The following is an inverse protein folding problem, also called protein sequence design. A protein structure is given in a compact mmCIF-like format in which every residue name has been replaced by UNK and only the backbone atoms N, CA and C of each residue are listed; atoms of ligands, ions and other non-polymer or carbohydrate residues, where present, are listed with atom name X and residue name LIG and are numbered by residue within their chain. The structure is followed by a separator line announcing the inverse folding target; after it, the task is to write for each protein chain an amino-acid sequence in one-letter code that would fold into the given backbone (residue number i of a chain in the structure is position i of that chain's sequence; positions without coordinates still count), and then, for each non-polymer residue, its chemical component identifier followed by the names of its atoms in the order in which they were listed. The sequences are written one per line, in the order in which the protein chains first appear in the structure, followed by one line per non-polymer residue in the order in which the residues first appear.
data_IF_413671072632
#
_entry.id   IF_413671072632
#
_cell.length_a   1.000
_cell.length_b   1.000
_cell.length_c   1.000
_cell.angle_alpha   90.00
_cell.angle_beta   90.00
_cell.angle_gamma   90.00
#
_symmetry.space_group_name_H-M   'P 1'
#
loop_
_entity.id
_entity.type
_entity.pdbx_description
1 polymer ?
#
# COMPACT_ATOMS: atom_id res chain seq x y z
N UNK A 1 17.53 21.01 45.43
CA UNK A 1 16.35 20.16 45.81
C UNK A 1 16.45 19.38 44.70
N UNK A 2 16.35 17.71 45.22
CA UNK A 2 15.84 16.88 43.88
C UNK A 2 14.23 17.10 43.22
N UNK A 3 13.96 17.46 42.17
CA UNK A 3 12.85 17.24 41.48
C UNK A 3 12.62 15.98 41.62
N UNK A 4 11.48 15.42 42.34
CA UNK A 4 10.62 14.29 42.58
C UNK A 4 10.79 13.43 40.96
N UNK A 5 10.96 12.28 41.12
CA UNK A 5 11.24 11.19 40.21
C UNK A 5 10.01 10.83 39.20
N UNK A 6 9.12 10.85 40.36
CA UNK A 6 7.84 10.44 39.60
C UNK A 6 7.12 11.77 39.06
N UNK A 7 7.12 12.88 39.14
CA UNK A 7 6.77 14.02 38.49
C UNK A 7 7.47 14.62 37.30
N UNK A 8 8.97 14.28 37.40
CA UNK A 8 9.92 14.31 35.66
C UNK A 8 9.46 12.93 35.08
N UNK A 9 8.76 11.66 35.18
CA UNK A 9 8.49 10.52 34.88
C UNK A 9 6.96 11.30 34.13
N UNK A 10 6.27 11.81 34.36
CA UNK A 10 5.07 12.06 34.53
C UNK A 10 5.26 13.64 33.25
N UNK A 11 5.83 14.08 33.23
CA UNK A 11 6.20 15.34 32.41
C UNK A 11 6.49 15.01 31.71
N UNK A 12 7.71 13.75 31.34
CA UNK A 12 8.25 13.05 30.66
C UNK A 12 6.89 12.28 29.42
N UNK A 13 6.32 11.70 30.10
CA UNK A 13 5.03 11.11 28.88
C UNK A 13 4.19 12.01 28.56
N UNK A 14 4.12 13.51 29.24
CA UNK A 14 3.15 14.15 28.32
C UNK A 14 3.74 15.34 26.97
N UNK A 15 5.30 15.04 27.34
CA UNK A 15 6.07 15.71 26.26
C UNK A 15 6.24 14.56 24.99
N UNK A 16 5.66 13.39 25.61
CA UNK A 16 5.92 12.19 24.74
C UNK A 16 4.07 12.09 23.90
N UNK A 17 3.23 12.36 24.77
CA UNK A 17 2.30 12.73 24.02
C UNK A 17 2.13 13.66 22.74
N UNK A 18 2.34 14.88 23.51
CA UNK A 18 2.85 16.02 22.69
C UNK A 18 3.50 15.74 20.98
N UNK A 19 4.70 15.09 21.25
CA UNK A 19 5.34 14.62 20.02
C UNK A 19 4.66 14.31 19.75
N UNK A 20 3.69 12.72 19.83
CA UNK A 20 3.55 11.83 19.14
C UNK A 20 2.26 12.54 18.34
N UNK A 21 1.95 13.21 19.00
CA UNK A 21 0.39 14.18 18.33
C UNK A 21 1.45 15.21 16.72
N UNK A 22 2.50 15.75 17.09
CA UNK A 22 3.05 16.66 15.88
C UNK A 22 3.45 15.82 14.98
N UNK A 23 3.66 14.42 15.11
CA UNK A 23 4.77 13.32 14.39
C UNK A 23 3.84 12.59 13.99
N UNK A 24 2.39 12.83 14.21
CA UNK A 24 1.67 11.40 13.28
C UNK A 24 1.18 11.07 12.12
N UNK A 25 1.62 10.44 11.46
CA UNK A 25 1.59 10.08 10.33
C UNK A 25 0.02 9.83 9.41
N UNK A 26 -0.61 9.92 8.91
CA UNK A 26 -1.68 9.52 7.96
C UNK A 26 -1.28 8.09 7.60
N UNK A 27 -3.04 7.20 7.86
CA UNK A 27 -3.25 5.86 7.42
C UNK A 27 -3.98 5.64 6.23
N UNK A 28 -4.33 4.74 6.08
CA UNK A 28 -5.18 4.21 4.89
C UNK A 28 -6.49 4.00 5.88
N UNK A 29 -7.53 3.83 5.59
CA UNK A 29 -8.30 5.12 4.43
C UNK A 29 -8.00 5.85 5.02
N UNK A 30 -7.89 7.02 4.56
CA UNK A 30 -8.15 8.32 4.57
C UNK A 30 -7.94 9.23 6.11
N UNK A 31 -7.23 8.40 6.84
CA UNK A 31 -6.97 8.54 8.48
C UNK A 31 -5.54 9.94 8.27
N UNK A 32 -6.07 11.35 8.26
CA UNK A 32 -5.18 11.77 8.12
C UNK A 32 -4.56 11.92 9.67
N UNK A 33 -2.99 12.00 9.56
CA UNK A 33 -2.68 12.07 10.38
C UNK A 33 -2.55 13.46 11.19
N UNK A 34 -1.72 14.50 10.42
CA UNK A 34 -1.90 16.10 10.71
C UNK A 34 -3.06 16.66 11.55
N UNK A 35 -4.34 16.25 10.93
CA UNK A 35 -5.77 16.48 11.93
C UNK A 35 -6.22 15.93 12.68
N UNK A 36 -5.72 14.40 12.90
CA UNK A 36 -5.97 13.66 14.57
C UNK A 36 -5.31 14.34 15.36
N UNK A 37 -3.65 14.49 14.81
CA UNK A 37 -2.79 14.63 15.64
C UNK A 37 -3.23 16.73 16.36
N UNK A 38 -3.63 17.50 15.59
CA UNK A 38 -4.57 18.54 15.90
C UNK A 38 -5.52 18.21 16.65
N UNK A 39 -6.20 17.89 16.65
CA UNK A 39 -7.49 17.49 17.19
C UNK A 39 -6.76 16.36 18.47
N UNK A 40 -5.78 16.16 19.05
CA UNK A 40 -5.16 15.43 20.00
C UNK A 40 -4.63 16.71 20.79
N UNK A 41 -3.92 17.66 20.09
CA UNK A 41 -3.62 18.45 20.78
C UNK A 41 -3.85 19.51 21.51
N UNK A 42 -5.09 19.70 20.32
CA UNK A 42 -6.46 20.25 21.47
C UNK A 42 -7.37 19.94 22.58
N UNK A 43 -7.47 18.30 22.19
CA UNK A 43 -7.66 17.82 23.67
C UNK A 43 -6.75 17.96 24.76
N UNK A 44 -5.52 17.60 24.35
CA UNK A 44 -4.69 18.10 25.65
C UNK A 44 -4.29 19.43 26.21
N UNK A 45 -4.75 20.58 25.31
CA UNK A 45 -4.53 21.76 25.53
C UNK A 45 -5.64 22.07 26.22
N UNK A 46 -6.90 21.63 26.00
CA UNK A 46 -8.11 22.01 26.89
C UNK A 46 -7.58 21.05 28.27
N UNK A 47 -7.23 20.20 28.39
CA UNK A 47 -6.74 19.36 29.97
C UNK A 47 -6.18 20.27 30.74
N UNK A 48 -4.81 20.61 30.01
CA UNK A 48 -3.76 21.30 31.13
C UNK A 48 -4.54 23.17 31.29
N UNK A 49 -5.27 23.74 30.24
CA UNK A 49 -6.39 24.89 30.98
C UNK A 49 -7.04 24.66 31.79
N UNK A 50 -7.73 23.74 32.25
CA UNK A 50 -8.48 23.11 33.30
C UNK A 50 -8.05 22.89 34.33
N UNK A 51 -6.96 22.35 34.66
CA UNK A 51 -6.44 22.50 35.84
C UNK A 51 -6.33 23.88 37.11
N UNK A 52 -6.33 23.34 37.88
CA UNK A 52 -6.78 24.50 39.15
C UNK A 52 -4.71 25.15 39.34
N UNK A 53 -4.58 26.26 39.09
CA UNK A 53 -3.41 27.08 39.57
C UNK A 53 -2.94 27.12 40.57
N UNK A 54 -3.67 26.13 41.51
CA UNK A 54 -3.24 26.66 43.05
C UNK A 54 -2.13 25.48 43.17
N UNK A 55 -0.75 25.95 43.91
CA UNK A 55 0.06 25.53 44.91
C UNK A 55 0.92 24.14 44.81
N UNK A 56 1.54 23.87 43.72
CA UNK A 56 2.88 23.66 43.65
C UNK A 56 3.75 24.03 42.53
N UNK A 57 4.40 24.64 41.65
CA UNK A 57 5.44 24.67 41.11
C UNK A 57 5.66 24.13 40.22
N UNK A 58 4.60 23.82 38.86
CA UNK A 58 5.19 23.54 38.03
C UNK A 58 5.04 24.91 36.69
N UNK A 59 5.59 25.36 36.81
CA UNK A 59 6.21 26.55 35.91
C UNK A 59 6.46 25.78 34.30
N UNK A 60 6.62 24.53 34.56
CA UNK A 60 6.40 23.58 33.41
C UNK A 60 5.42 23.27 32.52
N UNK A 61 3.99 23.31 33.16
CA UNK A 61 2.69 23.11 32.65
C UNK A 61 2.28 24.35 32.19
N UNK A 62 2.61 25.36 32.81
CA UNK A 62 1.98 26.51 32.31
C UNK A 62 2.91 27.17 31.30
N UNK A 63 3.85 27.31 31.10
CA UNK A 63 4.83 27.45 29.84
C UNK A 63 4.45 26.53 28.92
N UNK A 64 4.65 25.27 29.24
CA UNK A 64 3.87 24.34 28.14
C UNK A 64 2.39 24.64 27.60
N UNK A 65 1.50 25.00 27.95
CA UNK A 65 0.05 25.62 27.80
C UNK A 65 0.51 27.03 26.61
N UNK A 66 1.14 27.81 27.30
CA UNK A 66 1.31 28.62 26.47
C UNK A 66 1.96 28.00 24.65
N UNK A 67 2.89 27.17 25.06
CA UNK A 67 3.31 26.65 23.47
C UNK A 67 2.36 26.25 22.87
N UNK A 68 1.49 25.05 23.72
CA UNK A 68 0.48 24.69 22.87
C UNK A 68 -0.48 25.48 22.56
N UNK A 69 -0.73 26.71 23.43
CA UNK A 69 -2.28 27.93 22.60
C UNK A 69 -1.34 28.19 21.32
N UNK A 70 -0.23 28.24 21.18
CA UNK A 70 0.58 29.19 20.11
C UNK A 70 0.44 28.12 18.78
N UNK A 71 0.88 27.17 18.99
CA UNK A 71 0.77 26.27 17.82
C UNK A 71 -0.73 25.61 17.58
N UNK A 72 -1.24 25.64 18.25
CA UNK A 72 -3.21 25.66 17.93
C UNK A 72 -4.03 26.71 17.07
N UNK A 73 -3.30 28.01 18.44
CA UNK A 73 -3.72 29.23 17.21
C UNK A 73 -3.15 29.54 15.71
N UNK A 74 -1.90 29.67 15.48
CA UNK A 74 -0.84 29.24 14.60
C UNK A 74 -1.15 28.56 13.53
N UNK A 75 -1.40 26.87 13.75
CA UNK A 75 -2.69 26.39 12.82
C UNK A 75 -4.07 26.43 12.58
N UNK A 76 -4.91 26.79 13.21
CA UNK A 76 -6.09 26.76 13.73
C UNK A 76 -6.59 27.14 12.04
N UNK A 77 -6.22 28.16 11.02
CA UNK A 77 -6.90 28.19 9.85
C UNK A 77 -6.80 27.04 8.63
N UNK A 78 -4.95 26.64 8.92
CA UNK A 78 -5.25 24.94 8.39
C UNK A 78 -5.35 23.80 8.65
N UNK A 79 -5.53 23.83 9.62
CA UNK A 79 -6.80 22.46 10.15
C UNK A 79 -7.68 22.71 10.04
N UNK A 80 -8.73 24.02 9.88
CA UNK A 80 -9.95 24.21 9.93
C UNK A 80 -10.19 23.51 8.33
N UNK A 81 -9.30 24.23 7.74
CA UNK A 81 -9.14 23.75 6.08
C UNK A 81 -8.90 22.85 5.76
N UNK A 82 -7.96 21.97 6.38
CA UNK A 82 -7.91 20.29 6.51
C UNK A 82 -9.66 19.62 6.40
N UNK A 83 -10.13 20.29 7.54
CA UNK A 83 -11.08 19.66 8.13
C UNK A 83 -12.43 19.17 7.01
N UNK A 84 -12.55 20.65 6.31
CA UNK A 84 -13.18 21.08 5.33
C UNK A 84 -13.22 20.03 3.94
N UNK A 85 -11.86 19.81 3.88
CA UNK A 85 -11.40 19.15 2.86
C UNK A 85 -11.30 17.58 3.06
N UNK A 86 -11.12 17.06 4.35
CA UNK A 86 -11.49 15.83 4.89
C UNK A 86 -13.03 15.64 4.71
N UNK A 87 -13.78 16.33 5.12
CA UNK A 87 -15.70 15.98 4.62
C UNK A 87 -15.41 15.78 3.49
N UNK A 88 -15.16 16.65 1.85
CA UNK A 88 -15.26 16.94 0.85
C UNK A 88 -14.75 15.13 0.67
N UNK A 89 -13.71 14.76 0.94
CA UNK A 89 -13.54 13.35 0.84
C UNK A 89 -13.72 12.47 0.86
N UNK A 90 -14.45 12.79 2.28
CA UNK A 90 -15.63 11.47 3.14
C UNK A 90 -17.15 11.44 2.02
N UNK A 91 -17.40 12.70 1.70
CA UNK A 91 -18.38 12.37 0.42
C UNK A 91 -18.26 11.75 -0.65
N UNK A 92 -16.85 12.01 -1.12
CA UNK A 92 -16.61 11.24 -2.63
C UNK A 92 -16.28 9.92 -2.22
N UNK A 93 -15.84 9.71 -1.25
CA UNK A 93 -15.65 8.00 -0.69
C UNK A 93 -17.30 7.43 -0.60
N UNK A 94 -17.85 8.21 0.32
CA UNK A 94 -19.30 7.83 0.34
C UNK A 94 -20.13 7.61 -1.25
N UNK A 95 -20.09 8.49 -2.34
CA UNK A 95 -20.65 8.67 -3.61
C UNK A 95 -20.07 7.10 -4.34
N UNK A 96 -18.52 7.11 -3.91
CA UNK A 96 -17.80 5.89 -4.85
C UNK A 96 -18.24 4.13 -3.74
N UNK A 97 -18.97 4.79 -2.55
CA UNK A 97 -19.73 3.74 -1.71
C UNK A 97 -18.43 2.86 -1.56
N UNK A 98 -17.32 3.32 -0.91
CA UNK A 98 -16.17 3.09 -0.84
C UNK A 98 -16.32 2.43 0.88
N UNK A 99 -16.92 3.18 1.82
CA UNK A 99 -17.16 2.64 2.83
C UNK A 99 -18.41 1.43 2.78
N UNK A 100 -19.41 0.88 2.13
CA UNK A 100 -19.78 -0.30 2.05
C UNK A 100 -18.74 -1.70 1.34
N UNK A 101 -18.32 -1.40 1.16
CA UNK A 101 -17.25 -2.14 0.34
C UNK A 101 -15.92 -2.62 1.30
N UNK A 102 -15.56 -1.84 1.81
CA UNK A 102 -14.22 -1.75 3.11
C UNK A 102 -14.80 -2.52 4.32
N UNK A 103 -15.97 -2.39 4.66
CA UNK A 103 -16.56 -3.21 5.98
C UNK A 103 -16.80 -4.35 5.61
N UNK A 104 -16.62 -4.97 4.54
CA UNK A 104 -16.66 -6.96 4.79
C UNK A 104 -15.26 -7.22 4.40
N UNK A 105 -14.67 -6.87 5.93
CA UNK A 105 -13.89 -7.65 6.16
C UNK A 105 -14.26 -8.71 7.19
N UNK A 106 -13.80 -10.30 6.93
CA UNK A 106 -14.20 -11.61 8.13
C UNK A 106 -15.70 -11.68 7.73
N UNK A 107 -15.66 -12.99 7.55
CA UNK A 107 -16.13 -14.40 7.65
C UNK A 107 -17.74 -15.00 7.71
N UNK A 108 -18.14 -14.05 6.77
CA UNK A 108 -19.67 -14.49 6.26
C UNK A 108 -20.28 -14.70 4.74
N UNK A 109 -19.86 -15.96 4.66
CA UNK A 109 -20.31 -16.64 3.35
C UNK A 109 -21.52 -16.74 4.07
N UNK A 110 -22.41 -15.71 3.86
CA UNK A 110 -24.31 -15.81 4.78
C UNK A 110 -24.64 -15.40 3.47
N UNK A 111 -25.35 -16.17 3.11
CA UNK A 111 -26.74 -15.72 2.34
C UNK A 111 -26.87 -14.56 1.30
N UNK A 112 -26.65 -15.11 -0.11
CA UNK A 112 -27.51 -14.09 -1.39
C UNK A 112 -28.73 -13.91 -1.10
N UNK A 113 -29.22 -13.26 0.28
CA UNK A 113 -30.77 -13.06 0.43
C UNK A 113 -30.76 -12.14 1.88
N UNK A 114 -30.45 -10.71 1.00
CA UNK A 114 -30.92 -9.57 2.04
C UNK A 114 -29.90 -8.23 1.52
N UNK A 115 -29.98 -8.24 0.14
CA UNK A 115 -31.03 -6.51 0.47
C UNK A 115 -31.13 -6.13 -1.23
N UNK A 116 -32.48 -5.72 -1.56
CA UNK A 116 -32.78 -5.25 -2.40
C UNK A 116 -31.95 -3.69 -2.66
N UNK A 117 -30.95 -3.38 -2.75
CA UNK A 117 -30.16 -2.51 -3.47
C UNK A 117 -30.08 -2.70 -4.82
N UNK A 118 -31.02 -1.67 -6.10
CA UNK A 118 -30.94 -1.66 -6.93
C UNK A 118 -29.41 -1.63 -6.76
N UNK A 119 -29.28 -2.34 -8.51
CA UNK A 119 -27.69 -2.07 -8.80
C UNK A 119 -27.09 -0.65 -9.35
N UNK A 120 -26.02 -0.38 -8.35
CA UNK A 120 -25.80 1.32 -8.94
C UNK A 120 -25.23 0.84 -10.19
N UNK A 121 -25.35 1.68 -11.05
CA UNK A 121 -25.07 1.85 -12.52
C UNK A 121 -23.59 2.89 -12.39
N UNK A 122 -22.71 2.34 -13.76
CA UNK A 122 -22.04 3.48 -13.81
C UNK A 122 -22.02 4.96 -14.12
N UNK A 123 -23.51 4.95 -14.59
CA UNK A 123 -24.01 6.49 -15.02
C UNK A 123 -24.43 7.34 -14.00
N UNK A 124 -24.87 6.71 -12.95
CA UNK A 124 -25.77 7.16 -11.41
C UNK A 124 -24.24 7.82 -11.26
N UNK A 125 -23.60 6.89 -10.52
CA UNK A 125 -22.23 7.24 -9.73
C UNK A 125 -21.66 8.58 -11.01
N UNK A 126 -21.71 8.21 -12.26
CA UNK A 126 -20.97 9.35 -12.53
C UNK A 126 -21.12 10.88 -12.50
N UNK A 127 -22.90 10.72 -12.56
CA UNK A 127 -23.64 11.94 -12.44
C UNK A 127 -23.27 12.56 -10.93
N UNK A 128 -23.59 11.44 -10.08
CA UNK A 128 -23.58 12.50 -8.54
C UNK A 128 -21.86 12.48 -8.74
N UNK A 129 -20.58 12.22 -8.90
CA UNK A 129 -19.91 12.50 -8.39
C UNK A 129 -19.39 13.99 -9.86
N UNK A 130 -20.20 14.00 -10.75
CA UNK A 130 -19.93 15.28 -11.37
C UNK A 130 -20.81 16.46 -10.71
N UNK A 131 -21.75 15.79 -10.24
CA UNK A 131 -22.47 17.14 -9.68
C UNK A 131 -21.69 17.71 -8.07
N UNK A 132 -21.09 16.52 -7.60
CA UNK A 132 -19.96 16.27 -6.14
C UNK A 132 -19.13 17.66 -6.50
N UNK A 133 -18.46 17.32 -7.84
CA UNK A 133 -17.10 18.35 -8.21
C UNK A 133 -17.64 19.71 -8.96
N UNK A 134 -18.67 19.88 -9.15
CA UNK A 134 -19.49 21.18 -9.82
C UNK A 134 -19.38 21.95 -8.33
N UNK A 135 -20.37 21.34 -7.35
CA UNK A 135 -20.75 21.77 -6.13
C UNK A 135 -19.25 22.08 -5.15
N UNK A 136 -18.03 21.25 -5.74
CA UNK A 136 -16.94 21.63 -4.63
C UNK A 136 -16.35 22.80 -4.69
N UNK A 137 -16.35 23.98 -5.06
CA UNK A 137 -15.84 24.60 -5.58
C UNK A 137 -14.78 25.92 -4.46
N UNK A 138 -13.52 25.32 -4.00
CA UNK A 138 -12.74 26.25 -2.78
C UNK A 138 -12.29 27.29 -3.70
N UNK A 139 -12.11 28.81 -2.54
CA UNK A 139 -11.04 29.33 -2.78
C UNK A 139 -9.53 29.19 -2.89
N UNK A 140 -8.54 29.47 -3.82
CA UNK A 140 -6.89 28.84 -3.63
C UNK A 140 -6.35 30.02 -2.74
N UNK A 141 -6.68 31.16 -2.62
CA UNK A 141 -6.62 32.07 -1.15
C UNK A 141 -6.81 31.37 0.19
N UNK A 142 -7.75 31.35 0.48
CA UNK A 142 -8.48 30.72 1.89
C UNK A 142 -8.40 29.90 2.12
N UNK A 143 -8.17 28.80 1.09
CA UNK A 143 -8.58 27.56 1.14
C UNK A 143 -7.73 26.40 0.62
N UNK A 144 -6.24 26.47 0.90
CA UNK A 144 -5.50 25.95 -0.11
C UNK A 144 -5.05 24.18 -0.16
N UNK A 145 -5.31 23.91 0.94
CA UNK A 145 -5.75 22.01 0.91
C UNK A 145 -7.31 22.40 0.25
N UNK A 146 -8.45 22.12 0.25
CA UNK A 146 -9.13 22.04 -0.43
C UNK A 146 -8.89 22.36 -1.81
N UNK A 147 -8.18 23.18 -2.37
CA UNK A 147 -8.00 23.36 -3.66
C UNK A 147 -6.99 22.44 -4.31
N UNK A 148 -6.19 22.15 -3.21
CA UNK A 148 -5.22 21.01 -3.89
C UNK A 148 -6.08 19.78 -3.79
N UNK A 149 -6.59 19.73 -2.85
CA UNK A 149 -7.16 18.57 -2.93
C UNK A 149 -8.40 18.02 -4.57
N UNK A 150 -9.23 18.94 -4.45
CA UNK A 150 -10.03 19.55 -5.92
C UNK A 150 -9.32 19.11 -7.44
N UNK A 151 -7.99 20.11 -7.53
CA UNK A 151 -7.15 20.25 -8.66
C UNK A 151 -6.52 18.61 -9.03
N UNK A 152 -6.08 17.73 -7.92
CA UNK A 152 -5.59 16.62 -8.09
C UNK A 152 -6.77 15.50 -8.39
N UNK A 153 -8.04 15.98 -7.28
CA UNK A 153 -9.25 14.44 -7.81
C UNK A 153 -9.73 14.98 -9.21
N UNK A 154 -9.89 16.41 -9.95
CA UNK A 154 -10.08 16.61 -10.83
C UNK A 154 -9.24 15.87 -12.04
N UNK A 155 -7.98 16.34 -11.88
CA UNK A 155 -6.84 15.73 -12.98
C UNK A 155 -6.96 13.58 -12.86
N UNK A 156 -7.24 13.46 -11.67
CA UNK A 156 -7.20 11.31 -11.43
C UNK A 156 -8.45 11.51 -12.52
N UNK A 157 -10.13 12.03 -11.70
CA UNK A 157 -11.36 11.63 -12.56
C UNK A 157 -11.27 11.98 -14.12
N UNK A 158 -10.54 12.89 -14.84
CA UNK A 158 -10.03 13.43 -16.18
C UNK A 158 -9.29 12.23 -16.75
N UNK A 159 -8.16 11.77 -15.93
CA UNK A 159 -7.40 10.61 -16.49
C UNK A 159 -8.22 9.15 -16.44
N UNK A 160 -8.55 8.84 -15.87
CA UNK A 160 -9.02 7.94 -14.68
C UNK A 160 -10.62 7.52 -15.04
N UNK A 161 -11.15 8.61 -14.53
CA UNK A 161 -12.65 8.49 -14.77
C UNK A 161 -13.65 7.19 -15.49
N UNK A 162 -13.30 7.03 -16.63
CA UNK A 162 -14.24 6.30 -17.37
C UNK A 162 -13.89 5.15 -17.31
N UNK A 163 -12.70 4.80 -16.49
CA UNK A 163 -12.42 2.80 -16.54
C UNK A 163 -12.49 2.61 -15.09
N UNK A 164 -12.44 3.94 -14.10
CA UNK A 164 -12.65 3.39 -13.07
C UNK A 164 -14.48 2.61 -12.39
N UNK A 165 -14.95 3.20 -13.26
CA UNK A 165 -16.72 2.94 -13.62
C UNK A 165 -17.24 1.55 -13.82
N UNK A 166 -16.64 1.09 -14.34
CA UNK A 166 -16.74 -0.16 -15.05
C UNK A 166 -17.02 -1.39 -13.83
N UNK A 167 -17.05 -0.87 -12.44
CA UNK A 167 -16.96 -1.90 -11.38
C UNK A 167 -18.08 -2.03 -10.94
N UNK A 168 -18.89 -0.58 -11.73
CA UNK A 168 -20.56 -0.85 -10.84
C UNK A 168 -21.39 -1.49 -11.89
N UNK A 169 -21.02 -1.51 -13.38
CA UNK A 169 -21.45 -2.11 -14.31
C UNK A 169 -21.53 -3.70 -14.28
N UNK A 170 -20.45 -4.20 -14.00
CA UNK A 170 -19.80 -5.41 -14.11
C UNK A 170 -20.23 -6.25 -12.73
N UNK A 171 -20.84 -7.11 -12.80
CA UNK A 171 -21.27 -8.07 -11.19
C UNK A 171 -19.91 -8.45 -10.94
N UNK A 172 -19.10 -8.98 -9.64
CA UNK A 172 -18.55 -9.14 -9.14
C UNK A 172 -16.93 -8.51 -9.55
N UNK A 173 -16.96 -7.84 -10.36
CA UNK A 173 -15.52 -6.61 -10.10
C UNK A 173 -15.41 -5.78 -9.18
N UNK A 174 -14.53 -6.18 -8.23
CA UNK A 174 -14.12 -5.09 -7.08
C UNK A 174 -14.58 -3.82 -7.32
N UNK A 175 -14.69 -2.89 -6.51
CA UNK A 175 -14.17 -1.11 -6.67
C UNK A 175 -13.32 -0.82 -6.57
N UNK A 176 -11.61 -1.82 -5.38
CA UNK A 176 -10.92 -1.19 -5.46
C UNK A 176 -9.74 -2.73 -5.43
N UNK A 177 -8.67 -2.40 -5.10
CA UNK A 177 -7.02 -3.13 -5.23
C UNK A 177 -6.70 -3.80 -4.40
N UNK A 178 -7.52 -2.98 -3.13
CA UNK A 178 -7.17 -3.29 -1.70
C UNK A 178 -6.39 -4.98 -1.18
N UNK A 179 -7.42 -5.65 -1.78
CA UNK A 179 -7.47 -7.11 -1.42
C UNK A 179 -6.20 -7.82 -2.09
N UNK A 180 -6.10 -7.11 -3.45
CA UNK A 180 -4.43 -7.51 -3.92
C UNK A 180 -3.59 -7.01 -3.40
N UNK A 181 -3.71 -5.44 -3.11
CA UNK A 181 -2.41 -4.91 -2.61
C UNK A 181 -2.37 -5.38 -1.38
N UNK A 182 -3.25 -6.00 -0.59
CA UNK A 182 -2.83 -6.55 0.85
C UNK A 182 -2.41 -8.37 0.21
N UNK A 183 -2.82 -8.88 -0.71
CA UNK A 183 -2.42 -9.96 -1.04
C UNK A 183 -0.82 -10.16 -1.10
N UNK A 184 -0.35 -8.67 -2.23
CA UNK A 184 1.06 -8.86 -2.72
C UNK A 184 2.19 -8.51 -1.13
N UNK A 185 1.53 -7.68 -0.65
CA UNK A 185 2.17 -7.28 0.67
C UNK A 185 2.63 -8.38 1.75
N UNK A 186 1.47 -9.71 1.56
CA UNK A 186 2.02 -10.76 2.42
C UNK A 186 2.67 -11.78 2.10
N UNK A 187 2.56 -11.68 0.24
CA UNK A 187 3.36 -12.01 -0.45
C UNK A 187 5.40 -11.98 -0.11
N UNK A 188 5.45 -10.49 -0.08
CA UNK A 188 6.44 -9.70 -0.15
C UNK A 188 7.01 -10.25 1.34
N UNK A 189 6.28 -9.91 2.47
CA UNK A 189 6.77 -10.06 4.18
C UNK A 189 7.13 -11.50 4.05
N UNK A 190 6.19 -12.62 3.33
CA UNK A 190 6.85 -14.18 3.45
C UNK A 190 8.16 -14.58 2.44
N UNK A 191 8.41 -13.98 1.49
CA UNK A 191 9.58 -14.14 1.03
C UNK A 191 11.08 -13.21 1.85
N UNK A 192 10.29 -12.49 2.68
CA UNK A 192 11.18 -11.52 3.14
C UNK A 192 11.80 -12.58 4.18
N UNK A 193 11.09 -12.62 4.92
CA UNK A 193 10.94 -14.11 6.50
C UNK A 193 11.50 -15.30 6.01
N UNK A 194 11.48 -15.64 4.77
CA UNK A 194 11.85 -16.93 4.21
C UNK A 194 13.92 -16.98 3.87
N UNK A 195 13.45 -15.43 2.39
CA UNK A 195 14.97 -15.42 2.32
C UNK A 195 15.98 -14.62 3.41
N UNK A 196 15.59 -14.19 4.24
CA UNK A 196 16.15 -13.13 4.89
C UNK A 196 16.88 -11.68 4.20
N UNK A 197 16.02 -11.64 3.05
CA UNK A 197 16.96 -10.60 2.05
C UNK A 197 15.67 -9.47 1.69
N UNK A 198 15.82 -8.03 1.96
CA UNK A 198 14.60 -7.25 1.80
C UNK A 198 14.62 -7.41 0.11
N UNK A 199 14.88 -7.62 -0.86
CA UNK A 199 15.12 -7.84 -2.14
C UNK A 199 13.91 -8.55 -2.45
N UNK A 200 13.08 -8.50 -3.53
CA UNK A 200 11.65 -9.26 -3.34
C UNK A 200 11.58 -9.76 -4.81
N UNK A 201 12.86 -9.48 -5.17
CA UNK A 201 13.30 -9.80 -6.94
C UNK A 201 12.78 -11.23 -7.45
N UNK A 202 12.49 -12.21 -6.53
CA UNK A 202 11.87 -13.51 -6.89
C UNK A 202 10.48 -13.65 -7.07
N UNK A 203 9.91 -12.59 -5.93
CA UNK A 203 8.42 -12.94 -6.55
C UNK A 203 7.97 -12.35 -8.17
N UNK A 204 8.97 -11.67 -8.71
CA UNK A 204 9.24 -10.94 -9.97
C UNK A 204 8.54 -12.83 -10.76
N UNK A 205 9.27 -13.67 -10.23
CA UNK A 205 9.60 -14.47 -11.31
C UNK A 205 8.42 -16.09 -11.23
N UNK A 206 8.37 -15.91 -9.57
CA UNK A 206 7.76 -16.80 -9.07
C UNK A 206 6.44 -16.81 -8.31
N UNK A 207 6.37 -15.40 -8.29
CA UNK A 207 5.05 -15.05 -7.51
C UNK A 207 3.71 -15.67 -8.17
N UNK A 208 3.67 -15.56 -9.42
CA UNK A 208 2.67 -16.24 -9.97
C UNK A 208 2.29 -17.20 -9.34
N UNK A 209 2.54 -18.21 -9.34
CA UNK A 209 2.78 -19.37 -8.52
C UNK A 209 2.03 -19.26 -7.16
N UNK A 210 2.91 -18.61 -6.21
CA UNK A 210 3.06 -18.53 -5.10
C UNK A 210 1.48 -17.58 -4.83
N UNK A 211 1.17 -16.96 -5.67
CA UNK A 211 -1.11 -16.82 -5.63
C UNK A 211 -1.49 -17.79 -5.52
N UNK A 212 -1.35 -19.01 -6.03
CA UNK A 212 -2.14 -20.14 -6.26
C UNK A 212 -1.79 -21.52 -5.23
N UNK A 213 -0.48 -21.05 -4.68
CA UNK A 213 -0.21 -21.89 -3.23
C UNK A 213 -0.34 -21.18 -2.00
N UNK A 214 -1.40 -20.66 -1.67
CA UNK A 214 -1.77 -19.96 -0.08
C UNK A 214 -1.71 -21.30 1.19
N UNK A 215 -1.04 -22.13 1.36
CA UNK A 215 -1.14 -23.10 3.16
C UNK A 215 -1.03 -22.36 3.75
N UNK A 216 -2.21 -22.37 4.46
CA UNK A 216 -2.10 -21.69 6.08
C UNK A 216 -1.67 -22.71 7.22
N UNK A 217 -1.66 -24.13 6.63
CA UNK A 217 -0.41 -25.11 7.42
C UNK A 217 0.42 -25.88 6.63
N UNK A 218 1.37 -26.53 7.38
CA UNK A 218 2.12 -27.26 6.76
C UNK A 218 1.28 -28.62 5.96
N UNK A 219 0.62 -28.95 6.74
CA UNK A 219 -0.25 -30.61 6.44
C UNK A 219 -1.25 -29.87 5.21
N UNK A 220 -1.05 -28.63 5.00
CA UNK A 220 -2.36 -28.09 3.86
C UNK A 220 -1.07 -27.89 2.61
N UNK A 221 0.12 -27.40 2.62
CA UNK A 221 1.14 -27.51 1.99
C UNK A 221 1.56 -28.28 1.31
N UNK A 222 1.58 -29.50 2.58
CA UNK A 222 2.25 -31.15 1.98
C UNK A 222 1.46 -31.80 1.02
N UNK A 223 -0.02 -31.46 1.58
CA UNK A 223 -1.53 -31.91 0.52
C UNK A 223 -1.02 -31.31 -0.39
N UNK A 224 -0.92 -30.66 -0.85
CA UNK A 224 -0.75 -29.16 -2.36
C UNK A 224 -0.16 -29.71 -2.85
N UNK A 225 1.56 -30.28 -2.38
CA UNK A 225 2.38 -30.68 -3.08
C UNK A 225 2.24 -31.88 -3.43
N UNK A 226 1.74 -32.63 -2.97
CA UNK A 226 2.06 -33.95 -3.08
C UNK A 226 0.73 -34.02 -4.87
N UNK A 227 0.05 -33.37 -4.35
CA UNK A 227 -1.02 -33.09 -5.59
C UNK A 227 -0.41 -33.32 -7.18
N UNK A 228 0.66 -32.58 -7.01
CA UNK A 228 1.32 -32.32 -8.45
C UNK A 228 2.27 -33.33 -8.89
N UNK A 229 1.74 -33.74 -10.09
CA UNK A 229 2.93 -35.35 -10.79
C UNK A 229 4.18 -34.58 -11.03
N UNK A 230 5.49 -35.08 -10.46
CA UNK A 230 6.63 -35.09 -10.61
C UNK A 230 6.85 -35.07 -11.95
N UNK A 231 6.34 -35.38 -13.42
CA UNK A 231 6.28 -35.10 -14.43
C UNK A 231 6.14 -33.75 -14.54
N UNK A 232 5.19 -33.19 -14.25
CA UNK A 232 4.39 -32.00 -14.91
C UNK A 232 6.02 -30.51 -13.95
N UNK A 233 5.88 -31.14 -12.77
CA UNK A 233 6.66 -30.47 -11.87
C UNK A 233 8.25 -29.90 -12.71
N UNK A 234 8.60 -31.05 -13.42
CA UNK A 234 10.09 -31.50 -13.75
C UNK A 234 9.95 -30.49 -15.27
N UNK A 235 8.62 -30.46 -16.17
CA UNK A 235 8.61 -29.37 -16.97
C UNK A 235 8.21 -28.35 -16.90
N UNK A 236 7.82 -27.79 -15.65
CA UNK A 236 7.59 -26.31 -15.59
C UNK A 236 8.68 -25.66 -15.05
N UNK A 237 9.57 -27.00 -14.21
CA UNK A 237 11.15 -26.20 -13.85
C UNK A 237 12.15 -25.83 -14.78
N UNK A 238 12.04 -26.85 -15.81
CA UNK A 238 12.66 -26.89 -17.35
C UNK A 238 12.02 -25.06 -18.14
N UNK A 239 11.01 -25.25 -17.98
CA UNK A 239 10.12 -24.21 -18.91
C UNK A 239 10.69 -22.49 -18.09
N UNK A 240 10.69 -22.84 -16.60
CA UNK A 240 11.19 -21.74 -15.77
C UNK A 240 12.88 -21.27 -16.33
N UNK A 241 13.93 -22.21 -15.97
CA UNK A 241 14.93 -22.46 -16.30
C UNK A 241 15.26 -21.07 -18.22
N UNK A 242 14.68 -21.66 -18.71
CA UNK A 242 14.45 -21.14 -20.37
C UNK A 242 14.46 -19.82 -20.04
N UNK A 243 13.44 -19.53 -18.97
CA UNK A 243 12.19 -17.83 -18.71
C UNK A 243 13.78 -17.20 -18.29
N UNK A 244 14.29 -17.72 -17.41
CA UNK A 244 15.68 -17.49 -16.28
C UNK A 244 16.90 -17.19 -17.14
N UNK A 245 17.31 -17.47 -18.00
CA UNK A 245 18.38 -18.25 -18.68
C UNK A 245 19.23 -16.74 -19.19
N UNK A 246 18.27 -15.57 -19.44
CA UNK A 246 18.88 -14.64 -20.15
C UNK A 246 19.55 -13.53 -18.91
N UNK A 247 18.72 -13.53 -17.68
CA UNK A 247 18.79 -13.17 -16.69
C UNK A 247 19.97 -13.76 -16.11
N UNK A 248 19.58 -14.47 -15.85
CA UNK A 248 21.18 -15.57 -15.10
C UNK A 248 22.35 -15.20 -15.50
N UNK A 249 22.76 -15.05 -17.42
CA UNK A 249 23.42 -14.61 -18.24
C UNK A 249 24.17 -13.34 -17.98
N UNK A 250 23.08 -12.23 -17.70
CA UNK A 250 23.32 -10.89 -17.66
C UNK A 250 24.10 -10.63 -16.15
N UNK A 251 23.36 -11.62 -15.11
CA UNK A 251 23.56 -11.08 -13.84
C UNK A 251 25.68 -12.51 -13.61
N UNK A 252 25.75 -13.11 -14.23
CA UNK A 252 26.94 -13.80 -14.27
C UNK A 252 27.93 -12.93 -15.17
N UNK A 253 27.47 -11.80 -16.62
CA UNK A 253 28.57 -11.30 -16.48
C UNK A 253 28.70 -9.67 -16.00
N UNK A 254 27.97 -9.39 -15.43
CA UNK A 254 28.19 -8.00 -14.24
C UNK A 254 28.75 -8.50 -13.33
N UNK A 255 28.84 -10.03 -12.87
CA UNK A 255 29.47 -10.73 -11.29
C UNK A 255 31.22 -10.66 -11.64
N UNK A 256 31.14 -11.45 -13.04
CA UNK A 256 32.46 -11.92 -13.36
C UNK A 256 32.39 -12.13 -14.87
N UNK A 257 32.81 -10.74 -15.51
CA UNK A 257 32.46 -10.84 -16.69
C UNK A 257 33.80 -11.94 -17.76
N UNK A 258 35.07 -11.96 -17.25
CA UNK A 258 36.19 -12.62 -17.81
C UNK A 258 35.58 -14.36 -17.91
N UNK A 259 35.33 -14.58 -16.30
CA UNK A 259 34.97 -16.44 -16.67
C UNK A 259 34.03 -16.53 -17.07
N UNK A 260 32.87 -15.59 -17.54
CA UNK A 260 31.73 -16.26 -18.19
C UNK A 260 31.86 -15.37 -19.50
N UNK A 261 32.47 -15.20 -20.12
CA UNK A 261 33.36 -15.30 -21.82
C UNK A 261 33.68 -16.19 -22.23
N UNK A 262 34.83 -16.82 -21.05
CA UNK A 262 35.88 -17.47 -21.28
C UNK A 262 35.01 -18.76 -21.78
N UNK A 263 33.53 -19.24 -20.26
CA UNK A 263 32.75 -20.34 -20.76
C UNK A 263 31.83 -20.22 -21.77
N UNK A 264 31.26 -19.22 -22.24
CA UNK A 264 31.01 -18.75 -23.65
C UNK A 264 31.62 -19.14 -24.95
N UNK A 265 33.28 -18.67 -24.67
CA UNK A 265 34.14 -19.62 -25.75
C UNK A 265 34.31 -21.18 -25.60
N UNK A 266 34.71 -21.25 -24.84
CA UNK A 266 34.45 -22.95 -24.65
C UNK A 266 33.57 -23.49 -24.92
N UNK A 267 32.16 -22.99 -25.23
CA UNK A 267 31.00 -23.55 -25.20
C UNK A 267 30.95 -23.65 -27.01
N UNK A 268 31.73 -22.43 -27.48
CA UNK A 268 30.77 -22.12 -28.63
C UNK A 268 32.42 -23.46 -29.67
N UNK A 269 34.00 -23.28 -29.13
CA UNK A 269 34.45 -23.99 -29.59
C UNK A 269 34.19 -25.83 -29.31
N UNK A 270 33.78 -26.06 -28.58
CA UNK A 270 32.91 -27.22 -28.40
C UNK A 270 31.76 -27.85 -29.60
N UNK A 271 31.22 -26.39 -29.63
CA UNK A 271 29.88 -26.83 -30.53
C UNK A 271 30.69 -26.78 -32.55
N UNK A 272 31.69 -26.35 -32.35
CA UNK A 272 32.33 -26.40 -33.82
C UNK A 272 32.98 -27.35 -33.47
N UNK A 273 33.49 -28.72 -32.82
CA UNK A 273 33.95 -29.41 -32.64
C UNK A 273 33.21 -30.60 -33.55
N UNK A 274 31.83 -30.77 -32.57
CA UNK A 274 30.81 -31.87 -32.72
C UNK A 274 29.76 -31.22 -34.47
N UNK A 275 30.23 -30.00 -34.68
CA UNK A 275 29.28 -29.23 -35.96
C UNK A 275 30.84 -30.20 -37.05
N UNK A 276 31.95 -30.18 -37.15
CA UNK A 276 33.17 -30.65 -38.05
C UNK A 276 32.88 -32.16 -37.42
N UNK A 277 33.13 -32.61 -36.72
CA UNK A 277 32.55 -33.77 -36.46
C UNK A 277 31.60 -34.70 -37.17
N UNK A 278 30.35 -33.79 -37.71
CA UNK A 278 29.19 -34.38 -38.64
C UNK A 278 29.59 -34.84 -39.92
N UNK A 279 30.21 -36.04 -40.29
CA UNK A 279 30.27 -35.92 -41.79
C UNK A 279 28.91 -35.45 -42.65
N UNK A 280 29.29 -34.99 -43.67
CA UNK A 280 27.85 -34.30 -44.72
C UNK A 280 27.47 -35.17 -45.57
N UNK A 281 26.68 -35.66 -44.98
CA UNK A 281 25.70 -36.71 -45.76
C UNK A 281 24.75 -36.02 -46.63
N UNK A 282 25.69 -35.07 -47.14
CA UNK A 282 25.00 -34.55 -48.87
C UNK A 282 26.10 -34.81 -50.23
N UNK A 283 26.19 -36.15 -50.56
CA UNK A 283 26.78 -36.61 -51.92
C UNK A 283 26.32 -38.05 -51.98
N UNK A 284 25.73 -38.33 -53.34
CA UNK A 284 24.96 -37.67 -54.24
C UNK A 284 23.64 -38.94 -54.66
N UNK A 285 22.80 -39.18 -54.56
CA UNK A 285 21.91 -40.10 -55.43
C UNK A 285 21.43 -39.33 -56.33
N UNK A 286 22.16 -39.76 -58.12
CA UNK A 286 21.59 -39.50 -59.33
C UNK A 286 21.17 -41.12 -59.79
#
# INVERSE_FOLDING_TARGET
MSRDAELAAIESQIRAAIRDCVNRTSRKPFRWGGLMGYQQLLAIGEVIRSLPCREIDTDYLSVLSVWVDQALSSNHSVASDLEQAHQWLQRISDCLRYRDYSGCTLDEVTDITQTTKIPLTSFQVRREMEELLQMFQPDHQQNPAQFALKKKLQRLWNKYGTNLLHCYDIPGLPPDNLKIESLFSHLRHNQRRISGRKSTAELRDFGQYQVLFLAQSEEQLLAQIQQVPLTEYKTQRLRLALAEASRQQKRRLHRNPVSTIQALVNQHQELLTVLESQPLSYQLDS
#
